data_IF_129276649282
#
_entry.id   IF_129276649282
#
_cell.length_a   1.000
_cell.length_b   1.000
_cell.length_c   1.000
_cell.angle_alpha   90.00
_cell.angle_beta   90.00
_cell.angle_gamma   90.00
#
_symmetry.space_group_name_H-M   'P 1'
#
loop_
_entity.id
_entity.type
_entity.pdbx_description
1 polymer ?
#
# COMPACT_ATOMS: atom_id res chain seq x y z
N UNK A 1 4.87 -69.34 52.44
CA UNK A 1 4.45 -69.06 50.93
C UNK A 1 4.07 -67.40 50.81
N UNK A 2 5.10 -66.38 50.61
CA UNK A 2 5.31 -64.98 50.41
C UNK A 2 4.86 -64.38 49.09
N UNK A 3 3.38 -63.88 48.97
CA UNK A 3 2.56 -63.17 47.67
C UNK A 3 3.35 -61.82 47.75
N UNK A 4 3.80 -61.46 46.30
CA UNK A 4 4.50 -60.39 45.93
C UNK A 4 3.81 -59.85 45.42
N UNK A 5 3.01 -58.49 45.41
CA UNK A 5 1.84 -57.60 44.92
C UNK A 5 3.12 -56.96 44.15
N UNK A 6 2.83 -56.98 42.79
CA UNK A 6 3.15 -56.23 41.80
C UNK A 6 2.21 -54.88 41.85
N UNK A 7 2.76 -53.45 42.84
CA UNK A 7 2.21 -52.10 42.13
C UNK A 7 2.67 -51.78 40.30
N UNK A 8 1.32 -51.30 39.56
CA UNK A 8 1.83 -51.16 38.32
C UNK A 8 1.62 -49.62 38.20
N UNK A 9 2.45 -48.74 37.85
CA UNK A 9 2.23 -47.26 38.32
C UNK A 9 2.21 -46.86 36.80
N UNK A 10 0.80 -46.64 36.38
CA UNK A 10 0.64 -46.04 35.21
C UNK A 10 0.74 -44.77 35.29
N UNK A 11 1.84 -44.13 34.14
CA UNK A 11 2.64 -42.56 33.46
C UNK A 11 1.19 -42.24 33.00
N UNK A 12 0.57 -41.61 33.46
CA UNK A 12 -0.12 -40.68 32.24
C UNK A 12 0.57 -39.46 31.63
N UNK A 13 0.89 -39.78 30.63
CA UNK A 13 1.54 -38.94 29.93
C UNK A 13 0.49 -37.65 28.58
N UNK A 14 0.65 -36.94 29.77
CA UNK A 14 -0.54 -35.44 29.54
C UNK A 14 0.27 -34.93 28.03
N UNK A 15 0.11 -35.01 26.86
CA UNK A 15 0.26 -34.58 25.84
C UNK A 15 -0.61 -32.66 25.92
N UNK A 16 0.49 -32.12 25.96
CA UNK A 16 0.00 -30.81 26.50
C UNK A 16 0.18 -30.22 24.63
N UNK A 17 -0.89 -30.17 23.76
CA UNK A 17 -0.88 -29.59 22.77
C UNK A 17 -0.74 -28.22 22.32
N UNK A 18 0.39 -27.60 23.10
CA UNK A 18 0.65 -25.99 22.78
C UNK A 18 -0.23 -25.49 20.97
N UNK A 19 -1.30 -25.71 20.82
CA UNK A 19 -1.74 -24.66 19.58
C UNK A 19 -1.36 -23.35 19.71
N UNK A 20 0.25 -23.35 18.98
CA UNK A 20 0.51 -22.24 18.20
C UNK A 20 -0.14 -21.51 17.22
N UNK A 21 -1.24 -20.38 17.99
CA UNK A 21 -2.23 -19.31 17.17
C UNK A 21 -0.96 -19.01 16.18
N UNK A 22 -0.49 -19.56 14.77
CA UNK A 22 0.44 -19.06 14.02
C UNK A 22 -0.84 -17.63 13.52
N UNK A 23 -0.57 -16.44 13.51
CA UNK A 23 -0.89 -15.33 13.56
C UNK A 23 -0.51 -15.40 11.92
N UNK A 24 -1.59 -15.26 10.91
CA UNK A 24 -1.00 -15.27 9.37
C UNK A 24 -0.24 -13.72 9.80
N UNK A 25 0.58 -13.82 9.16
CA UNK A 25 1.36 -12.20 8.57
C UNK A 25 1.18 -11.99 7.15
N UNK A 26 0.84 -11.01 6.69
CA UNK A 26 0.87 -10.49 5.20
C UNK A 26 2.52 -10.38 5.29
N UNK A 27 3.38 -10.88 4.28
CA UNK A 27 4.40 -10.78 3.56
C UNK A 27 4.41 -9.07 2.83
N UNK A 28 5.25 -7.97 3.14
CA UNK A 28 4.85 -6.61 2.39
C UNK A 28 5.30 -7.33 1.24
N UNK A 29 4.81 -6.23 -0.13
CA UNK A 29 5.03 -6.32 -1.38
C UNK A 29 3.82 -5.62 -2.00
N UNK A 30 3.51 -5.80 -3.27
CA UNK A 30 2.53 -5.18 -4.12
C UNK A 30 1.85 -6.88 -4.50
N UNK A 31 0.71 -6.89 -4.56
CA UNK A 31 -0.57 -7.99 -4.59
C UNK A 31 -1.68 -8.00 -5.88
N UNK A 32 -1.71 -8.78 -6.84
CA UNK A 32 -2.65 -8.14 -8.16
C UNK A 32 -3.52 -9.35 -7.92
N UNK A 33 -4.85 -8.42 -7.78
CA UNK A 33 -6.04 -9.74 -8.69
C UNK A 33 -6.64 -8.89 -9.78
N UNK A 34 -6.61 -9.93 -10.60
CA UNK A 34 -7.65 -9.26 -11.73
C UNK A 34 -8.57 -10.32 -12.10
N UNK A 35 -9.89 -9.58 -11.94
CA UNK A 35 -11.08 -10.03 -12.75
C UNK A 35 -11.73 -9.39 -13.21
N UNK A 36 -11.90 -10.25 -14.84
CA UNK A 36 -12.62 -10.14 -16.07
C UNK A 36 -11.39 -8.96 -16.43
N UNK A 37 -12.12 -7.49 -16.50
CA UNK A 37 -10.93 -6.61 -16.84
C UNK A 37 -10.94 -5.87 -15.65
N UNK A 38 -10.92 -6.14 -14.93
CA UNK A 38 -10.96 -5.08 -12.83
C UNK A 38 -9.59 -5.91 -12.99
N UNK A 39 -8.47 -4.17 -12.58
CA UNK A 39 -7.35 -4.66 -11.59
C UNK A 39 -7.83 -4.39 -10.26
N UNK A 40 -7.45 -5.02 -9.73
CA UNK A 40 -7.08 -4.88 -7.53
C UNK A 40 -5.96 -4.97 -7.67
N UNK A 41 -5.20 -3.87 -7.05
CA UNK A 41 -3.48 -3.81 -6.58
C UNK A 41 -3.96 -3.14 -5.55
N UNK A 42 -3.07 -4.00 -4.56
CA UNK A 42 -2.74 -3.49 -3.00
C UNK A 42 -1.11 -3.55 -3.01
N UNK A 43 -0.37 -2.30 -2.34
CA UNK A 43 0.69 -2.44 -1.73
C UNK A 43 0.45 -2.44 -0.30
N UNK A 44 1.09 -2.78 0.47
CA UNK A 44 1.13 -3.43 1.52
C UNK A 44 2.89 -3.12 2.25
N UNK A 45 3.06 -2.34 3.34
CA UNK A 45 4.50 -2.20 4.47
C UNK A 45 3.50 -2.68 5.35
N UNK A 46 5.04 -2.62 6.54
CA UNK A 46 4.41 -2.98 8.35
C UNK A 46 3.48 -1.92 8.33
N UNK A 47 2.33 -2.38 8.71
CA UNK A 47 1.27 -1.74 9.45
C UNK A 47 0.55 -0.60 8.47
N UNK A 48 0.79 -0.20 7.44
CA UNK A 48 0.18 0.48 6.14
C UNK A 48 0.01 -0.30 4.82
N UNK A 49 -1.02 0.03 3.97
CA UNK A 49 -1.76 -0.34 2.91
C UNK A 49 -2.72 0.40 2.48
N UNK A 50 -2.27 0.06 0.85
CA UNK A 50 -3.21 0.98 -0.26
C UNK A 50 -3.99 -0.08 -0.93
N UNK A 51 -5.13 -0.23 -1.10
CA UNK A 51 -5.76 -0.98 -2.24
C UNK A 51 -6.69 0.40 -3.54
N UNK A 52 -6.00 0.01 -4.91
CA UNK A 52 -6.29 0.58 -6.04
C UNK A 52 -7.25 -0.05 -6.96
N UNK A 53 -8.42 -0.15 -7.37
CA UNK A 53 -9.63 -0.65 -8.04
C UNK A 53 -9.84 0.35 -9.53
N UNK A 54 -9.21 -0.23 -10.65
CA UNK A 54 -9.28 0.00 -12.07
C UNK A 54 -9.43 -1.11 -13.25
N UNK A 55 -10.35 -0.29 -14.04
CA UNK A 55 -10.13 -1.53 -15.77
C UNK A 55 -8.85 -1.13 -16.07
N UNK A 56 -8.44 -2.09 -17.12
CA UNK A 56 -7.31 -2.11 -18.05
C UNK A 56 -7.57 -1.65 -19.24
N UNK A 57 -8.60 -2.11 -19.71
CA UNK A 57 -9.41 -1.97 -21.35
C UNK A 57 -11.03 -1.91 -21.66
N UNK A 58 -10.96 -0.63 -21.92
CA UNK A 58 -10.42 0.53 -21.80
C UNK A 58 -9.85 1.17 -19.90
N UNK A 59 -8.99 1.45 -20.11
CA UNK A 59 -8.56 2.56 -18.57
C UNK A 59 -9.50 2.71 -18.43
N UNK A 60 -9.48 2.69 -16.94
CA UNK A 60 -10.65 3.62 -15.94
C UNK A 60 -10.65 3.65 -14.60
N UNK A 61 -10.22 4.86 -13.43
CA UNK A 61 -10.09 4.48 -12.10
C UNK A 61 -11.59 4.04 -11.84
N UNK A 62 -11.82 3.30 -11.40
CA UNK A 62 -12.62 3.04 -9.96
C UNK A 62 -12.76 3.74 -8.49
N UNK A 63 -11.73 3.19 -7.90
CA UNK A 63 -11.34 3.67 -6.78
C UNK A 63 -10.41 3.57 -5.74
N UNK A 64 -10.27 4.39 -4.50
CA UNK A 64 -8.98 3.85 -4.15
C UNK A 64 -9.40 3.89 -2.41
N UNK A 65 -8.76 3.34 -1.53
CA UNK A 65 -8.91 3.55 -0.10
C UNK A 65 -7.20 3.02 0.23
N UNK A 66 -7.19 3.28 1.12
CA UNK A 66 -5.63 3.16 2.70
C UNK A 66 -5.37 3.78 3.92
N UNK A 67 -4.46 3.46 4.10
CA UNK A 67 -4.59 3.80 5.45
C UNK A 67 -3.76 2.42 6.67
N UNK A 68 -3.83 2.90 8.04
CA UNK A 68 -2.81 1.91 8.25
C UNK A 68 -4.03 0.62 8.89
N UNK A 69 -3.12 -0.62 9.21
CA UNK A 69 -3.79 -1.79 9.58
C UNK A 69 -3.12 -2.31 10.52
N UNK A 70 -3.92 -3.40 11.35
CA UNK A 70 -3.35 -4.49 12.20
C UNK A 70 -4.06 -5.32 12.04
N UNK A 71 -3.62 -6.80 12.29
CA UNK A 71 -3.87 -7.74 12.18
C UNK A 71 -4.29 -8.25 12.96
N UNK A 72 -5.49 -9.06 12.94
CA UNK A 72 -6.23 -9.15 14.61
C UNK A 72 -7.25 -10.17 14.26
N UNK A 73 -7.18 -11.45 15.15
CA UNK A 73 -8.29 -12.68 14.84
C UNK A 73 -8.47 -13.32 13.31
N UNK A 74 -7.48 -13.08 12.74
CA UNK A 74 -7.66 -13.38 11.49
C UNK A 74 -7.76 -12.30 9.83
N UNK A 75 -8.13 -11.09 10.70
CA UNK A 75 -8.59 -10.15 10.09
C UNK A 75 -7.40 -9.08 9.87
N UNK A 76 -8.08 -8.12 9.11
CA UNK A 76 -7.18 -6.68 8.49
C UNK A 76 -7.81 -5.86 9.03
N UNK A 77 -7.54 -4.98 10.06
CA UNK A 77 -8.41 -4.05 10.45
C UNK A 77 -7.80 -2.82 10.29
N UNK A 78 -8.75 -2.13 9.46
CA UNK A 78 -7.84 -0.84 8.91
C UNK A 78 -8.59 0.13 9.26
N UNK A 79 -7.33 1.45 9.91
CA UNK A 79 -8.09 2.35 9.95
C UNK A 79 -7.58 3.57 8.65
N UNK A 80 -8.77 4.17 7.96
CA UNK A 80 -8.35 4.69 6.34
C UNK A 80 -7.61 6.02 6.80
N UNK A 81 -7.02 6.81 5.80
CA UNK A 81 -6.38 7.78 5.83
C UNK A 81 -7.19 8.05 4.91
N UNK A 82 -7.51 7.97 3.42
CA UNK A 82 -8.37 8.18 2.24
C UNK A 82 -9.05 7.25 2.01
N UNK A 83 -10.41 7.48 1.65
CA UNK A 83 -11.08 6.70 0.47
C UNK A 83 -11.92 7.62 -0.19
N UNK A 84 -11.57 7.40 -2.10
CA UNK A 84 -11.89 7.90 -2.59
C UNK A 84 -13.55 7.97 -2.93
N UNK A 85 -14.29 7.12 -2.24
CA UNK A 85 -15.75 7.12 -2.35
C UNK A 85 -16.40 7.40 -1.16
N UNK A 86 -15.31 8.49 0.16
CA UNK A 86 -16.26 8.74 1.46
C UNK A 86 -18.10 8.80 1.03
N UNK A 87 -17.42 10.40 0.25
CA UNK A 87 -19.04 11.08 0.44
C UNK A 87 -19.98 10.14 0.41
N UNK A 88 -19.84 8.92 -0.47
CA UNK A 88 -21.07 7.65 -0.30
C UNK A 88 -21.16 7.11 0.39
N UNK A 89 -20.05 6.51 1.08
CA UNK A 89 -20.04 5.69 1.74
C UNK A 89 -19.73 5.63 3.52
N UNK A 90 -19.33 6.77 3.38
CA UNK A 90 -18.82 7.39 4.72
C UNK A 90 -17.77 6.64 5.91
N UNK A 91 -17.09 5.41 4.77
CA UNK A 91 -16.44 4.56 5.46
C UNK A 91 -14.98 5.21 5.94
N UNK A 92 -14.26 5.37 7.47
CA UNK A 92 -13.26 5.71 7.81
C UNK A 92 -12.73 4.57 8.56
N UNK A 93 -13.19 2.97 8.86
CA UNK A 93 -12.34 1.66 9.01
C UNK A 93 -12.81 0.87 8.36
N UNK A 94 -12.17 -0.24 8.20
CA UNK A 94 -12.35 -1.11 7.12
C UNK A 94 -12.24 -2.44 8.41
N UNK A 95 -12.74 -3.46 8.22
CA UNK A 95 -12.28 -5.09 8.96
C UNK A 95 -12.87 -5.98 8.30
N UNK A 96 -11.54 -6.67 7.63
CA UNK A 96 -11.44 -7.43 6.06
C UNK A 96 -10.75 -9.02 6.64
N UNK A 97 -12.24 -9.56 7.00
CA UNK A 97 -10.82 -11.11 7.38
C UNK A 97 -10.24 -11.60 6.00
N UNK A 98 -8.99 -12.47 6.18
CA UNK A 98 -8.45 -12.69 5.11
C UNK A 98 -7.85 -14.63 5.56
N UNK A 99 -7.29 -14.73 4.53
CA UNK A 99 -6.44 -16.18 4.76
C UNK A 99 -5.01 -15.70 3.85
N UNK A 100 -3.92 -16.69 4.46
CA UNK A 100 -2.98 -16.52 3.20
C UNK A 100 -2.45 -18.13 3.38
N UNK A 101 -2.20 -18.40 2.12
CA UNK A 101 -2.34 -19.76 1.56
C UNK A 101 -1.06 -19.67 0.42
N UNK A 102 0.00 -20.70 0.51
CA UNK A 102 1.05 -20.98 -0.78
C UNK A 102 1.02 -19.15 -1.50
N UNK A 103 1.17 -18.33 -0.24
CA UNK A 103 1.84 -17.55 -1.14
C UNK A 103 0.92 -16.34 -2.14
N UNK A 104 -0.38 -16.97 -1.95
CA UNK A 104 -1.60 -16.05 -2.25
C UNK A 104 -2.33 -15.24 -0.99
N UNK A 105 -2.86 -14.36 -0.76
CA UNK A 105 -3.80 -13.48 -0.04
C UNK A 105 -5.29 -13.25 -0.48
N UNK A 106 -6.05 -14.08 0.42
CA UNK A 106 -7.70 -13.86 -0.07
C UNK A 106 -7.98 -13.26 1.25
N UNK A 107 -8.66 -12.03 0.20
CA UNK A 107 -9.73 -11.01 1.00
C UNK A 107 -11.13 -11.81 0.95
N UNK A 108 -11.52 -11.81 2.36
CA UNK A 108 -12.98 -12.68 2.59
C UNK A 108 -13.94 -11.52 2.70
N UNK A 109 -14.05 -10.96 1.68
CA UNK A 109 -15.32 -10.39 2.10
C UNK A 109 -16.49 -10.45 1.08
N UNK A 110 -18.13 -9.46 0.96
CA UNK A 110 -18.92 -10.86 0.04
C UNK A 110 -18.53 -10.84 -1.56
N UNK A 111 -18.12 -10.38 -2.17
CA UNK A 111 -17.17 -11.63 -3.29
C UNK A 111 -15.38 -11.37 -3.08
N UNK A 112 -15.20 -12.82 -2.40
CA UNK A 112 -13.46 -13.01 -2.32
C UNK A 112 -12.75 -12.92 -3.18
N UNK A 113 -11.19 -11.55 -3.12
CA UNK A 113 -10.93 -11.66 -4.01
C UNK A 113 -9.27 -12.41 -3.62
N UNK A 114 -8.76 -13.50 -4.54
CA UNK A 114 -7.49 -13.52 -4.37
C UNK A 114 -6.50 -13.39 -4.86
N UNK A 115 -5.45 -12.93 -4.38
CA UNK A 115 -4.47 -11.55 -4.50
C UNK A 115 -3.20 -12.90 -4.76
N UNK A 116 -2.31 -12.37 -5.90
CA UNK A 116 -1.09 -12.96 -6.33
C UNK A 116 0.18 -12.09 -5.77
N UNK A 117 1.12 -12.46 -4.93
CA UNK A 117 2.22 -11.43 -4.87
C UNK A 117 2.91 -11.21 -6.18
N UNK A 118 3.10 -10.08 -6.38
CA UNK A 118 4.37 -9.55 -7.40
C UNK A 118 5.19 -9.94 -7.33
N UNK A 119 6.40 -10.03 -8.18
CA UNK A 119 7.55 -10.50 -8.28
C UNK A 119 8.27 -8.68 -7.22
N UNK A 120 9.39 -9.39 -6.59
CA UNK A 120 9.71 -8.47 -5.84
C UNK A 120 10.86 -7.73 -6.79
N UNK A 121 10.71 -6.62 -6.69
CA UNK A 121 11.60 -5.25 -7.83
C UNK A 121 12.26 -3.56 -6.73
N UNK A 122 13.59 -4.39 -6.46
CA UNK A 122 13.45 -3.18 -5.47
C UNK A 122 13.92 -2.01 -6.40
N UNK A 123 13.50 -0.88 -5.96
CA UNK A 123 13.99 0.27 -6.10
C UNK A 123 14.57 1.36 -5.62
N UNK A 124 15.28 2.33 -6.22
CA UNK A 124 15.94 3.11 -5.23
C UNK A 124 14.76 4.14 -4.33
N UNK A 125 13.78 4.42 -4.75
CA UNK A 125 12.91 5.60 -4.26
C UNK A 125 11.61 4.69 -3.93
N UNK A 126 11.77 2.84 -3.91
CA UNK A 126 10.68 2.51 -2.72
C UNK A 126 10.49 2.61 -1.49
N UNK A 127 8.81 2.87 -0.80
CA UNK A 127 8.99 3.91 -0.12
C UNK A 127 7.59 4.58 -0.19
N UNK A 128 7.28 5.21 1.42
CA UNK A 128 6.10 6.34 1.37
C UNK A 128 6.75 7.65 1.41
N UNK A 129 6.58 8.00 0.61
CA UNK A 129 7.15 9.46 0.05
C UNK A 129 5.41 10.86 0.26
N UNK A 130 5.71 11.85 1.29
CA UNK A 130 5.13 12.56 1.48
C UNK A 130 5.43 14.53 1.03
N UNK A 131 4.69 14.60 -0.03
CA UNK A 131 5.21 16.62 -0.60
C UNK A 131 4.96 16.96 0.89
N UNK A 132 6.77 17.41 0.96
CA UNK A 132 6.96 18.26 1.82
C UNK A 132 7.06 19.88 1.19
N UNK A 133 7.83 20.44 0.67
CA UNK A 133 7.57 21.16 -0.09
C UNK A 133 7.82 21.78 -1.78
N UNK A 134 8.14 22.89 -2.45
CA UNK A 134 8.49 23.17 -3.52
C UNK A 134 10.02 23.26 -3.55
N UNK A 135 11.18 22.96 -3.90
CA UNK A 135 12.42 23.25 -4.20
C UNK A 135 12.68 24.53 -5.22
N UNK A 136 13.91 25.32 -4.78
CA UNK A 136 14.71 24.81 -3.71
C UNK A 136 14.11 25.37 -2.28
N UNK A 137 14.90 24.43 -1.29
CA UNK A 137 14.51 24.72 -0.20
C UNK A 137 15.24 25.39 0.57
N UNK A 138 14.98 26.73 1.20
CA UNK A 138 14.89 28.22 1.60
C UNK A 138 14.52 28.52 2.38
N UNK A 139 14.08 27.36 3.63
CA UNK A 139 13.70 27.98 4.58
C UNK A 139 11.89 28.44 5.06
N UNK A 140 11.39 28.27 3.82
CA UNK A 140 10.01 27.79 3.69
C UNK A 140 9.22 26.62 4.52
N UNK A 141 8.14 27.27 5.04
CA UNK A 141 7.41 26.10 5.59
C UNK A 141 7.20 24.66 4.83
N UNK A 142 7.47 23.33 5.07
CA UNK A 142 7.17 22.37 5.17
C UNK A 142 6.01 21.59 5.78
N UNK A 143 5.79 20.39 4.78
CA UNK A 143 4.42 19.83 5.03
C UNK A 143 5.20 18.32 5.48
N UNK A 144 4.32 18.05 6.91
CA UNK A 144 4.94 16.09 7.17
C UNK A 144 3.48 15.95 7.35
N UNK A 145 3.53 14.38 8.43
CA UNK A 145 2.48 14.00 8.78
C UNK A 145 1.28 14.51 9.43
N UNK A 146 2.26 15.64 10.26
CA UNK A 146 1.00 16.00 11.29
C UNK A 146 -0.10 16.73 10.68
N UNK A 147 0.21 16.94 9.13
CA UNK A 147 -0.40 17.97 8.22
C UNK A 147 -1.86 17.14 8.23
N UNK A 148 -3.04 17.46 7.89
CA UNK A 148 -3.95 16.96 7.57
C UNK A 148 -4.31 16.79 6.39
N UNK A 149 -3.75 18.04 5.35
CA UNK A 149 -3.70 18.01 3.31
C UNK A 149 -2.19 17.24 3.53
N UNK A 150 -2.68 16.27 3.16
CA UNK A 150 -1.65 15.30 2.23
C UNK A 150 -1.16 15.00 1.11
N UNK A 151 -0.19 14.67 0.31
CA UNK A 151 0.08 14.35 -0.92
C UNK A 151 1.26 12.91 -0.53
N UNK A 152 0.60 12.05 -0.95
CA UNK A 152 1.61 10.83 -0.79
C UNK A 152 1.75 10.27 -1.88
N UNK A 153 3.11 9.92 -2.25
CA UNK A 153 3.75 9.13 -3.20
C UNK A 153 3.92 7.75 -2.73
N UNK A 154 3.47 6.66 -3.10
CA UNK A 154 3.49 5.61 -2.41
C UNK A 154 4.09 4.67 -3.69
N UNK A 155 5.76 3.78 -3.38
CA UNK A 155 6.25 3.24 -4.55
C UNK A 155 7.11 2.17 -3.60
N UNK A 156 6.33 0.84 -4.83
CA UNK A 156 6.97 -0.25 -3.97
C UNK A 156 7.27 -1.16 -5.33
N UNK A 157 7.95 -2.01 -5.14
CA UNK A 157 8.19 -3.10 -6.35
C UNK A 157 7.87 -2.42 -7.56
N UNK A 158 8.16 -1.47 -8.06
CA UNK A 158 8.05 -0.79 -9.54
C UNK A 158 7.09 -0.43 -9.41
N UNK A 159 5.39 -0.50 -8.70
CA UNK A 159 4.11 -0.19 -8.66
C UNK A 159 4.29 1.03 -8.20
N UNK A 160 3.72 2.10 -8.47
CA UNK A 160 3.21 3.16 -7.98
C UNK A 160 2.43 3.98 -7.76
N UNK A 161 1.88 4.86 -6.94
CA UNK A 161 0.69 5.60 -6.17
C UNK A 161 0.86 7.27 -6.35
N UNK A 162 0.15 8.02 -6.52
CA UNK A 162 0.87 9.52 -5.63
C UNK A 162 -1.56 9.27 -5.40
N UNK A 163 -1.15 9.71 -4.33
CA UNK A 163 -2.88 10.12 -3.71
C UNK A 163 -2.64 11.58 -2.90
N UNK A 164 -3.14 12.61 -3.58
CA UNK A 164 -3.99 14.00 -2.89
C UNK A 164 -4.94 13.61 -1.94
N UNK A 165 -4.99 13.99 -0.65
CA UNK A 165 -6.22 14.07 0.56
C UNK A 165 -6.21 14.65 1.73
N UNK A 166 -7.28 14.91 2.42
CA UNK A 166 -7.37 15.16 3.63
C UNK A 166 -7.86 14.33 4.74
N UNK A 167 -6.88 13.92 5.87
CA UNK A 167 -7.15 13.33 7.03
C UNK A 167 -8.49 13.53 7.98
N UNK A 168 -8.72 15.17 8.11
CA UNK A 168 -9.53 15.39 8.90
C UNK A 168 -11.13 15.30 8.55
N UNK A 169 -11.12 15.63 7.06
CA UNK A 169 -12.49 16.11 6.29
C UNK A 169 -12.63 14.60 5.45
N UNK A 170 -11.31 13.97 4.90
CA UNK A 170 -11.63 12.48 4.07
C UNK A 170 -11.89 13.17 2.90
N UNK A 171 -11.65 14.17 2.58
CA UNK A 171 -11.71 14.87 1.23
C UNK A 171 -10.63 14.17 0.44
N UNK A 172 -10.95 13.70 -0.81
CA UNK A 172 -10.33 13.01 -1.69
C UNK A 172 -10.34 13.96 -3.01
N UNK A 173 -9.03 14.45 -3.04
CA UNK A 173 -8.61 15.60 -4.23
C UNK A 173 -8.25 14.77 -5.55
N UNK A 174 -7.86 12.91 -5.62
CA UNK A 174 -7.53 12.55 -6.95
C UNK A 174 -5.94 11.64 -6.47
N UNK A 175 -5.95 11.01 -7.19
CA UNK A 175 -4.79 9.51 -7.48
C UNK A 175 -4.67 9.66 -8.69
N UNK A 176 -3.30 8.85 -9.36
CA UNK A 176 -2.57 8.00 -10.28
C UNK A 176 -1.67 6.66 -10.09
N UNK A 177 -1.65 6.38 -10.80
CA UNK A 177 -0.43 5.15 -10.38
C UNK A 177 -0.10 4.62 -11.99
N UNK A 178 0.61 3.05 -11.57
CA UNK A 178 0.99 2.60 -12.79
C UNK A 178 2.32 2.36 -12.39
N UNK A 179 3.25 1.33 -13.07
CA UNK A 179 4.66 0.94 -13.04
C UNK A 179 5.61 1.94 -12.99
N UNK A 180 6.80 1.89 -12.40
CA UNK A 180 8.12 3.15 -12.39
C UNK A 180 9.23 2.29 -12.36
N UNK A 181 10.28 2.93 -12.66
CA UNK A 181 11.69 2.81 -12.20
C UNK A 181 12.49 3.98 -11.64
N UNK A 182 13.57 3.79 -10.93
CA UNK A 182 13.94 4.30 -10.24
C UNK A 182 15.64 3.90 -9.84
N UNK A 183 16.25 4.55 -11.26
CA UNK A 183 17.70 4.16 -10.57
C UNK A 183 19.01 5.35 -11.55
N UNK A 184 19.92 4.97 -10.77
CA UNK A 184 20.97 6.34 -11.22
C UNK A 184 20.27 7.96 -11.55
N UNK A 185 19.49 8.31 -10.85
CA UNK A 185 19.19 9.65 -10.82
C UNK A 185 18.02 9.82 -11.62
N UNK A 186 17.48 9.05 -12.29
CA UNK A 186 16.45 8.83 -13.57
C UNK A 186 15.04 8.49 -13.11
N UNK A 187 13.50 8.59 -12.48
CA UNK A 187 12.38 8.45 -12.40
C UNK A 187 11.38 8.46 -13.41
N UNK A 188 11.19 7.35 -13.72
CA UNK A 188 9.90 7.22 -14.83
C UNK A 188 9.03 6.47 -14.27
N UNK A 189 7.51 7.38 -14.40
CA UNK A 189 6.19 7.02 -14.41
C UNK A 189 6.03 6.19 -15.73
N UNK A 190 4.79 5.17 -15.87
CA UNK A 190 4.04 4.26 -16.56
C UNK A 190 2.91 5.00 -16.48
N UNK A 191 1.61 5.74 -16.66
CA UNK A 191 0.27 5.77 -15.88
C UNK A 191 -0.63 4.54 -16.21
N UNK A 192 -0.97 3.82 -15.72
CA UNK A 192 -2.01 2.88 -16.20
C UNK A 192 -3.34 3.25 -15.45
N UNK A 193 -3.33 4.08 -14.59
CA UNK A 193 -5.11 4.88 -13.88
C UNK A 193 -4.91 6.72 -13.74
N UNK A 194 -5.83 6.96 -13.86
CA UNK A 194 -5.87 8.42 -12.85
C UNK A 194 -7.34 8.80 -13.10
N UNK A 195 -7.18 9.54 -12.10
CA UNK A 195 -8.79 9.10 -11.50
C UNK A 195 -9.69 10.57 -11.81
N UNK A 196 -8.74 11.56 -12.65
CA UNK A 196 -9.09 12.79 -13.14
C UNK A 196 -9.34 12.82 -14.56
N UNK A 197 -8.42 12.03 -15.23
CA UNK A 197 -8.45 12.07 -16.58
C UNK A 197 -8.12 10.84 -17.09
N UNK A 198 -8.56 10.09 -17.72
CA UNK A 198 -7.89 9.15 -18.51
C UNK A 198 -7.45 9.38 -19.88
N UNK A 199 -7.70 9.81 -20.34
CA UNK A 199 -6.70 10.44 -21.28
C UNK A 199 -4.88 10.22 -21.51
N UNK A 200 -4.65 10.59 -20.00
CA UNK A 200 -3.55 10.52 -19.50
C UNK A 200 -2.89 8.79 -18.90
N UNK A 201 -3.79 8.32 -19.38
CA UNK A 201 -3.34 6.36 -19.03
C UNK A 201 -1.98 6.46 -20.47
N UNK A 202 -1.19 5.46 -20.60
CA UNK A 202 0.08 5.41 -21.22
C UNK A 202 0.64 5.83 -21.52
N UNK A 203 0.78 7.16 -20.86
CA UNK A 203 1.85 8.34 -20.99
C UNK A 203 2.87 8.27 -20.04
N UNK A 204 4.28 7.91 -20.48
CA UNK A 204 5.33 8.08 -19.93
C UNK A 204 5.53 9.14 -19.76
N UNK A 205 6.22 9.71 -17.91
CA UNK A 205 6.95 10.73 -17.34
C UNK A 205 8.13 10.37 -17.29
N UNK A 206 9.67 11.40 -17.32
CA UNK A 206 10.29 11.05 -16.83
C UNK A 206 10.96 12.32 -16.46
N UNK A 207 11.53 11.91 -14.87
CA UNK A 207 12.25 12.94 -13.86
C UNK A 207 13.46 12.42 -13.61
N UNK A 208 13.96 13.36 -13.13
CA UNK A 208 15.27 13.50 -12.46
C UNK A 208 15.23 13.58 -11.03
N UNK A 209 15.93 12.99 -10.46
CA UNK A 209 15.89 12.70 -8.69
C UNK A 209 17.16 12.39 -8.11
N UNK A 210 17.17 12.78 -6.60
CA UNK A 210 18.54 13.26 -5.56
C UNK A 210 17.39 12.48 -4.41
N UNK A 211 18.45 11.53 -4.08
CA UNK A 211 18.28 11.28 -2.55
C UNK A 211 19.56 12.19 -1.72
N UNK A 212 19.16 13.42 -1.24
CA UNK A 212 19.67 14.34 -0.01
C UNK A 212 19.18 14.65 1.18
N UNK A 213 20.02 14.60 2.13
CA UNK A 213 19.25 14.54 3.72
C UNK A 213 18.31 13.59 4.20
N UNK A 214 17.93 12.59 3.47
CA UNK A 214 17.14 11.46 3.56
C UNK A 214 15.31 12.47 2.94
N UNK A 215 16.03 13.24 1.89
CA UNK A 215 14.40 13.86 1.18
C UNK A 215 14.82 13.59 -0.45
N UNK A 216 13.68 13.15 -1.04
CA UNK A 216 13.79 12.70 -2.52
C UNK A 216 13.41 13.84 -3.15
N UNK A 217 14.96 14.73 -3.69
CA UNK A 217 14.57 16.01 -4.81
C UNK A 217 13.86 15.81 -6.32
N UNK A 218 12.80 16.18 -6.76
CA UNK A 218 11.98 15.84 -7.73
C UNK A 218 11.98 16.53 -8.33
N UNK A 219 12.69 16.34 -9.24
CA UNK A 219 12.58 17.53 -10.91
C UNK A 219 12.40 17.12 -12.18
N UNK A 220 11.49 18.40 -13.39
CA UNK A 220 10.46 17.80 -13.96
C UNK A 220 9.97 18.51 -14.75
N UNK A 221 9.08 18.23 -15.41
CA UNK A 221 8.14 19.27 -16.07
C UNK A 221 6.51 18.35 -15.40
N UNK A 222 5.70 19.60 -15.03
CA UNK A 222 4.51 19.22 -14.59
C UNK A 222 3.59 18.82 -15.77
N UNK A 223 2.71 18.73 -15.42
CA UNK A 223 1.48 17.96 -16.74
C UNK A 223 1.10 19.35 -17.58
N UNK A 224 1.79 20.42 -17.03
CA UNK A 224 1.29 21.99 -18.20
C UNK A 224 2.96 21.89 -19.07
N UNK A 225 3.91 21.08 -18.88
CA UNK A 225 5.01 21.19 -19.00
C UNK A 225 6.08 21.99 -18.46
N UNK A 226 5.55 22.93 -17.33
CA UNK A 226 6.01 24.01 -17.12
C UNK A 226 7.29 23.40 -15.94
N UNK A 227 8.80 24.02 -15.29
CA UNK A 227 9.59 23.30 -14.56
C UNK A 227 9.14 23.19 -13.19
N UNK A 228 9.21 21.65 -12.72
CA UNK A 228 9.13 21.41 -11.70
C UNK A 228 10.30 20.84 -10.73
N UNK A 229 9.99 21.20 -9.61
CA UNK A 229 11.19 21.43 -8.29
C UNK A 229 10.30 20.59 -7.30
N UNK A 230 10.17 19.80 -6.82
CA UNK A 230 9.84 19.13 -5.53
C UNK A 230 10.64 18.34 -4.62
N UNK A 231 9.95 18.79 -2.90
CA UNK A 231 10.83 18.09 -2.17
C UNK A 231 10.02 17.09 -1.32
N UNK A 232 10.22 15.77 -1.48
CA UNK A 232 9.66 14.95 -0.50
C UNK A 232 9.90 14.23 0.85
N UNK A 233 9.54 14.22 1.94
CA UNK A 233 10.23 13.83 3.00
C UNK A 233 9.81 12.08 3.03
N UNK A 234 10.51 11.24 3.29
CA UNK A 234 10.07 9.95 3.38
C UNK A 234 9.92 9.72 4.67
N UNK A 235 8.01 8.86 4.87
CA UNK A 235 7.13 8.92 5.95
C UNK A 235 8.00 7.61 7.13
N UNK A 236 8.17 8.34 8.42
CA UNK A 236 8.60 7.22 9.18
C UNK A 236 7.60 5.80 9.82
#
# INVERSE_FOLDING_TARGET
MTSKKYFTTLTLCSLIVFCLSLNAQIDPGVYISDVDNVRHELKITDGYMTHSVYETSPAKFIKTTGGFYTVQNGSLDIKLEFNSNFENDGQKELSIPFAMEKGQLTLKGDSPLVFTQSKHVKQELDGQWLFATRGPDTGQERRGDENARKTLKYLQDGRFQWIAYNTETFKFHGTGGGSFSSQDGAYIEKIEYFSRDDSRVGAELKFDYELKDGDWHHRGKNSKGEPMYEIWALRK
#
